data_IF_374434215548
#
_entry.id   IF_374434215548
#
_cell.length_a   1.000
_cell.length_b   1.000
_cell.length_c   1.000
_cell.angle_alpha   90.00
_cell.angle_beta   90.00
_cell.angle_gamma   90.00
#
_symmetry.space_group_name_H-M   'P 1'
#
loop_
_entity.id
_entity.type
_entity.pdbx_description
1 polymer ?
#
# COMPACT_ATOMS: atom_id res chain seq x y z
N UNK A 1 29.92 7.43 -15.50
CA UNK A 1 28.95 6.59 -14.91
C UNK A 1 29.41 6.22 -13.55
N UNK A 2 28.25 6.96 -12.43
CA UNK A 2 28.11 6.54 -10.89
C UNK A 2 28.01 4.86 -10.91
N UNK A 3 28.65 3.77 -10.26
CA UNK A 3 28.38 2.45 -10.24
C UNK A 3 26.75 2.22 -9.41
N UNK A 4 25.87 1.43 -10.05
CA UNK A 4 24.95 0.76 -9.65
C UNK A 4 25.20 -0.06 -8.03
N UNK A 5 24.13 0.23 -7.43
CA UNK A 5 23.94 -0.56 -6.26
C UNK A 5 24.47 -2.07 -6.13
N UNK A 6 23.82 -2.72 -6.88
CA UNK A 6 24.29 -3.79 -7.32
C UNK A 6 25.71 -4.25 -7.75
N UNK A 7 26.19 -3.25 -8.60
CA UNK A 7 27.93 -3.54 -9.23
C UNK A 7 28.56 -3.29 -7.41
N UNK A 8 28.44 -2.41 -6.99
CA UNK A 8 28.78 -2.07 -5.84
C UNK A 8 28.92 -3.10 -4.98
N UNK A 9 27.69 -4.18 -4.78
CA UNK A 9 27.75 -5.21 -3.56
C UNK A 9 28.65 -5.84 -4.38
N UNK A 10 28.31 -6.35 -5.87
CA UNK A 10 29.57 -7.00 -6.21
C UNK A 10 30.92 -6.94 -6.26
N UNK A 11 31.30 -5.68 -6.27
CA UNK A 11 33.06 -5.46 -6.50
C UNK A 11 33.34 -5.85 -4.85
N UNK A 12 32.44 -5.39 -3.82
CA UNK A 12 32.88 -6.15 -2.29
C UNK A 12 32.87 -7.34 -1.87
N UNK A 13 31.63 -7.80 -3.04
CA UNK A 13 32.16 -9.42 -2.19
C UNK A 13 33.20 -9.89 -2.94
N UNK A 14 33.47 -9.68 -4.30
CA UNK A 14 34.82 -9.99 -4.76
C UNK A 14 36.34 -9.25 -4.13
N UNK A 15 36.59 -8.13 -3.82
CA UNK A 15 37.31 -8.01 -2.68
C UNK A 15 37.06 -8.61 -1.54
N UNK A 16 36.34 -9.21 -0.80
CA UNK A 16 36.38 -10.29 0.05
C UNK A 16 36.79 -11.52 0.32
N UNK A 17 36.78 -11.98 -1.27
CA UNK A 17 37.39 -13.55 -1.81
C UNK A 17 38.75 -13.41 -1.83
N UNK A 18 39.57 -11.80 -1.62
CA UNK A 18 40.81 -12.28 -1.78
C UNK A 18 41.77 -12.37 -0.59
N UNK A 19 42.64 -13.43 -0.22
CA UNK A 19 43.17 -14.18 0.81
C UNK A 19 43.72 -13.16 2.19
N UNK A 20 43.04 -13.16 3.09
CA UNK A 20 43.70 -12.36 4.37
C UNK A 20 42.48 -11.49 4.37
N UNK A 21 41.81 -10.73 2.80
CA UNK A 21 40.88 -9.54 3.35
C UNK A 21 39.11 -9.83 3.93
N UNK A 22 39.06 -11.05 4.04
CA UNK A 22 37.96 -11.72 5.02
C UNK A 22 38.44 -11.81 6.32
N UNK A 23 39.63 -11.68 7.04
CA UNK A 23 39.84 -11.87 8.28
C UNK A 23 40.32 -10.88 8.29
N UNK A 24 40.79 -9.68 7.95
CA UNK A 24 40.79 -8.23 7.94
C UNK A 24 39.45 -7.40 8.40
N UNK A 25 38.75 -8.25 7.73
CA UNK A 25 37.14 -7.47 7.44
C UNK A 25 36.11 -8.37 8.82
N UNK A 26 36.80 -8.71 9.82
CA UNK A 26 36.31 -9.57 10.46
C UNK A 26 36.88 -8.67 11.45
N UNK A 27 37.89 -8.93 12.09
CA UNK A 27 38.94 -7.87 12.79
C UNK A 27 38.50 -6.79 12.89
N UNK A 28 38.79 -5.60 11.71
CA UNK A 28 37.60 -4.40 12.02
C UNK A 28 36.21 -4.29 12.18
N UNK A 29 35.35 -5.49 11.94
CA UNK A 29 33.60 -5.31 12.76
C UNK A 29 34.08 -5.60 13.98
N UNK A 30 35.30 -6.50 14.90
CA UNK A 30 35.20 -6.95 15.79
C UNK A 30 35.93 -5.82 16.98
N UNK A 31 36.54 -5.28 15.74
CA UNK A 31 37.20 -3.33 16.43
C UNK A 31 35.90 -2.65 16.84
N UNK A 32 35.70 -2.51 15.74
CA UNK A 32 34.09 -1.71 15.47
C UNK A 32 32.91 -1.90 16.77
N UNK A 33 32.69 -3.17 17.09
CA UNK A 33 31.91 -3.70 17.92
C UNK A 33 32.40 -2.82 19.05
N UNK A 34 33.82 -3.96 19.86
CA UNK A 34 34.60 -2.80 20.93
C UNK A 34 34.26 -1.65 21.06
N UNK A 35 34.89 -0.64 20.19
CA UNK A 35 34.51 0.38 20.32
C UNK A 35 33.24 1.46 20.70
N UNK A 36 32.47 0.85 20.27
CA UNK A 36 31.04 0.61 20.24
C UNK A 36 30.31 0.55 21.83
N UNK A 37 30.92 -0.59 22.10
CA UNK A 37 30.71 -1.36 23.68
C UNK A 37 31.58 -0.18 24.71
N UNK A 38 32.44 0.07 24.54
CA UNK A 38 33.57 1.43 25.20
C UNK A 38 32.66 2.58 25.45
N UNK A 39 32.42 3.10 24.08
CA UNK A 39 31.41 4.45 24.29
C UNK A 39 30.21 4.10 25.05
N UNK A 40 29.21 3.28 25.04
CA UNK A 40 28.22 2.89 25.71
C UNK A 40 28.92 3.20 26.89
N UNK A 41 29.44 2.59 27.82
CA UNK A 41 30.13 2.25 29.49
C UNK A 41 30.37 3.63 29.87
N UNK A 42 31.31 4.17 28.93
CA UNK A 42 31.84 5.89 29.06
C UNK A 42 30.39 6.59 29.30
N UNK A 43 29.42 6.82 28.62
CA UNK A 43 28.40 7.21 28.68
C UNK A 43 27.36 6.69 29.94
N UNK A 44 27.24 5.52 30.32
CA UNK A 44 26.69 5.14 31.53
C UNK A 44 27.62 5.91 32.59
N UNK A 45 29.18 5.77 32.26
CA UNK A 45 29.75 6.35 33.73
C UNK A 45 29.64 7.74 33.62
N UNK A 46 29.56 8.58 32.68
CA UNK A 46 29.20 10.22 32.85
C UNK A 46 27.79 10.33 33.30
N UNK A 47 26.81 9.41 33.80
CA UNK A 47 25.52 9.59 34.18
C UNK A 47 25.98 9.54 35.62
N UNK A 48 25.04 10.95 36.39
CA UNK A 48 25.36 11.29 37.74
C UNK A 48 24.69 9.48 38.30
N UNK A 49 25.33 9.12 39.65
CA UNK A 49 25.07 8.14 40.20
C UNK A 49 23.39 7.97 40.94
N UNK A 50 22.58 9.02 40.95
CA UNK A 50 21.64 9.02 41.73
C UNK A 50 20.21 8.90 40.51
N UNK A 51 20.86 8.99 39.10
CA UNK A 51 20.12 8.84 37.92
C UNK A 51 20.90 7.38 36.96
N UNK A 52 21.63 7.04 37.75
CA UNK A 52 22.57 5.45 36.97
C UNK A 52 21.73 4.30 37.09
N UNK A 53 21.48 4.00 38.52
CA UNK A 53 20.15 2.95 38.74
C UNK A 53 19.17 2.99 37.85
N UNK A 54 18.45 4.24 37.30
CA UNK A 54 16.99 4.46 36.59
C UNK A 54 17.60 3.79 35.16
N UNK A 55 18.59 4.59 34.23
CA UNK A 55 18.72 4.35 33.47
C UNK A 55 19.07 2.59 33.28
N UNK A 56 19.66 1.90 34.08
CA UNK A 56 19.77 0.78 33.79
C UNK A 56 18.78 0.13 33.63
N UNK A 57 17.91 -0.12 34.43
CA UNK A 57 16.37 -0.47 34.64
C UNK A 57 15.98 -0.42 33.14
N UNK A 58 15.83 0.99 32.84
CA UNK A 58 15.22 1.30 31.60
C UNK A 58 15.92 0.26 30.44
N UNK A 59 16.90 0.16 30.44
CA UNK A 59 17.45 -0.19 29.11
C UNK A 59 17.58 -1.44 29.58
N UNK A 60 17.48 -2.18 30.40
CA UNK A 60 17.08 -3.90 30.70
C UNK A 60 15.91 -4.07 30.29
N UNK A 61 14.98 -3.04 30.77
CA UNK A 61 13.43 -3.08 30.35
C UNK A 61 13.18 -3.45 28.67
N UNK A 62 13.72 -2.44 27.91
CA UNK A 62 13.89 -2.28 26.73
C UNK A 62 14.54 -3.64 25.80
N UNK A 63 15.58 -3.49 26.86
CA UNK A 63 16.35 -4.90 26.00
C UNK A 63 15.34 -6.29 25.76
N UNK A 64 14.45 -6.51 27.01
CA UNK A 64 13.62 -7.74 27.25
C UNK A 64 12.54 -7.25 26.36
N UNK A 65 11.91 -6.31 26.11
CA UNK A 65 10.68 -6.47 25.07
C UNK A 65 11.17 -6.33 23.90
N UNK A 66 12.45 -5.91 23.35
CA UNK A 66 12.99 -6.22 21.76
C UNK A 66 12.96 -7.72 21.96
N UNK A 67 13.77 -8.46 22.56
CA UNK A 67 13.79 -9.52 22.82
C UNK A 67 12.70 -10.83 22.48
N UNK A 68 11.71 -9.91 23.48
CA UNK A 68 10.16 -10.86 23.81
C UNK A 68 9.77 -10.35 22.06
N UNK A 69 9.42 -9.31 21.55
CA UNK A 69 8.91 -9.13 20.25
C UNK A 69 9.62 -9.83 18.80
N UNK A 70 11.46 -9.76 18.84
CA UNK A 70 11.63 -10.70 18.22
C UNK A 70 11.12 -12.18 18.34
N UNK A 71 10.71 -12.98 19.34
CA UNK A 71 10.72 -14.08 19.37
C UNK A 71 9.48 -14.28 19.03
N UNK A 72 7.99 -13.51 19.42
CA UNK A 72 6.90 -13.60 18.86
C UNK A 72 6.90 -13.31 17.48
N UNK A 73 7.86 -12.67 16.93
CA UNK A 73 7.59 -12.57 15.41
C UNK A 73 8.49 -13.95 14.74
N UNK A 74 9.58 -14.65 15.55
CA UNK A 74 9.98 -15.72 15.05
C UNK A 74 8.71 -17.02 15.23
N UNK A 75 7.96 -16.89 16.44
CA UNK A 75 6.95 -18.03 16.53
C UNK A 75 5.70 -17.98 15.70
N UNK A 76 5.54 -16.26 15.16
CA UNK A 76 4.42 -16.46 14.22
C UNK A 76 4.71 -16.42 12.84
N UNK A 77 5.97 -16.59 12.89
CA UNK A 77 6.53 -16.70 10.81
C UNK A 77 6.81 -18.44 11.26
N UNK A 78 7.00 -19.04 12.28
CA UNK A 78 7.37 -20.19 12.60
C UNK A 78 5.82 -21.15 12.24
N UNK A 79 4.64 -20.29 12.61
CA UNK A 79 3.49 -20.71 12.81
C UNK A 79 3.09 -20.55 11.07
N UNK A 80 3.09 -19.35 10.88
CA UNK A 80 2.82 -19.47 9.22
C UNK A 80 3.69 -20.17 8.27
N UNK A 81 4.87 -20.28 8.83
CA UNK A 81 4.82 -21.27 7.86
C UNK A 81 4.71 -22.71 7.89
N UNK A 82 4.37 -23.04 9.24
CA UNK A 82 3.80 -24.41 9.42
C UNK A 82 2.57 -24.77 8.45
N UNK A 83 1.67 -23.52 8.69
CA UNK A 83 -0.01 -23.40 8.30
C UNK A 83 0.79 -23.17 6.75
N UNK A 84 1.28 -23.03 6.18
CA UNK A 84 1.85 -22.52 4.30
C UNK A 84 2.10 -24.40 3.91
N UNK A 85 2.80 -25.23 4.42
CA UNK A 85 3.44 -26.18 4.37
C UNK A 85 2.66 -27.41 3.78
N UNK A 86 1.15 -27.58 4.11
CA UNK A 86 0.21 -28.84 4.01
C UNK A 86 -0.64 -28.55 3.24
N UNK A 87 -0.99 -27.15 2.73
CA UNK A 87 -1.68 -26.74 1.39
C UNK A 87 -1.06 -25.99 -0.06
N UNK A 88 0.17 -25.03 0.30
CA UNK A 88 0.08 -24.06 -0.62
C UNK A 88 1.97 -23.71 -0.17
N UNK A 89 2.59 -24.32 -1.47
CA UNK A 89 4.39 -24.29 -1.27
C UNK A 89 4.37 -22.60 -1.36
N UNK A 90 5.20 -21.95 -0.21
CA UNK A 90 5.30 -20.56 0.34
C UNK A 90 5.75 -19.78 -0.87
N UNK A 91 4.46 -19.16 -1.69
CA UNK A 91 5.18 -18.15 -2.64
C UNK A 91 5.49 -16.92 -2.70
N UNK A 92 7.05 -16.61 -2.22
CA UNK A 92 7.34 -15.52 -2.00
C UNK A 92 7.80 -14.79 -3.41
N UNK A 93 7.20 -13.26 -3.55
CA UNK A 93 7.65 -12.39 -5.23
C UNK A 93 9.12 -13.17 -5.38
N UNK A 94 9.64 -13.14 -4.32
CA UNK A 94 11.01 -13.42 -4.64
C UNK A 94 11.43 -14.82 -5.38
N UNK A 95 10.57 -15.92 -4.87
CA UNK A 95 10.69 -17.17 -5.28
C UNK A 95 10.02 -17.46 -6.38
N UNK A 96 8.88 -16.64 -6.59
CA UNK A 96 8.28 -17.02 -8.21
C UNK A 96 9.86 -16.56 -9.01
N UNK A 97 9.91 -15.16 -8.55
CA UNK A 97 10.96 -14.37 -9.95
C UNK A 97 11.95 -15.69 -10.13
N UNK A 98 12.44 -16.16 -8.95
CA UNK A 98 13.78 -17.27 -9.30
C UNK A 98 13.27 -18.64 -10.08
N UNK A 99 11.97 -19.22 -9.69
CA UNK A 99 11.46 -20.21 -10.49
C UNK A 99 11.19 -19.53 -11.97
N UNK A 100 10.79 -18.25 -12.05
CA UNK A 100 10.27 -18.11 -13.70
C UNK A 100 11.36 -18.45 -14.43
N UNK A 101 12.49 -17.67 -12.85
CA UNK A 101 13.70 -17.60 -14.42
C UNK A 101 13.87 -18.51 -14.55
N UNK A 102 14.06 -19.91 -14.21
CA UNK A 102 14.51 -21.33 -14.20
C UNK A 102 13.83 -21.63 -14.83
N UNK A 103 12.57 -21.67 -15.29
CA UNK A 103 11.61 -21.89 -15.95
C UNK A 103 12.08 -21.85 -17.82
N UNK A 104 12.47 -19.87 -17.77
CA UNK A 104 12.69 -19.13 -18.73
C UNK A 104 13.80 -19.77 -19.31
N UNK A 105 14.49 -20.10 -18.78
CA UNK A 105 16.14 -20.96 -19.39
C UNK A 105 16.19 -22.66 -19.58
N UNK A 106 15.27 -23.14 -19.23
CA UNK A 106 15.05 -24.20 -19.25
C UNK A 106 14.07 -24.36 -20.81
N UNK A 107 13.60 -22.77 -20.96
CA UNK A 107 12.64 -23.26 -22.45
C UNK A 107 13.49 -23.23 -23.52
N UNK A 108 13.04 -23.47 -25.06
CA UNK A 108 13.68 -23.61 -26.22
C UNK A 108 13.95 -21.85 -25.99
N UNK A 109 15.03 -21.45 -26.89
CA UNK A 109 15.59 -20.29 -27.28
C UNK A 109 14.60 -19.61 -28.43
N UNK A 110 13.98 -20.73 -29.72
CA UNK A 110 13.34 -19.86 -30.45
C UNK A 110 11.68 -19.61 -29.77
N UNK A 111 11.33 -18.75 -30.33
CA UNK A 111 9.76 -17.85 -29.79
C UNK A 111 8.43 -19.00 -30.26
N UNK A 112 8.54 -19.26 -31.39
CA UNK A 112 7.56 -19.87 -31.61
C UNK A 112 7.46 -21.82 -30.85
N UNK A 113 9.04 -21.59 -30.55
CA UNK A 113 8.87 -23.42 -29.84
C UNK A 113 8.54 -23.44 -28.31
N UNK A 114 8.79 -22.11 -28.28
CA UNK A 114 8.36 -21.65 -26.31
C UNK A 114 6.93 -21.72 -26.65
N UNK A 115 6.44 -21.02 -27.34
CA UNK A 115 5.27 -20.68 -27.13
C UNK A 115 4.14 -21.85 -27.07
N UNK A 116 4.90 -22.51 -28.59
CA UNK A 116 4.14 -24.11 -28.60
C UNK A 116 4.49 -25.16 -27.26
N UNK A 117 5.53 -24.89 -26.60
CA UNK A 117 5.72 -25.80 -24.95
C UNK A 117 4.99 -25.39 -24.34
N UNK A 118 4.44 -23.79 -23.81
CA UNK A 118 4.03 -23.08 -22.87
C UNK A 118 2.55 -23.65 -23.51
N UNK A 119 1.83 -23.72 -24.17
CA UNK A 119 0.72 -23.56 -24.27
C UNK A 119 0.18 -25.51 -24.06
N UNK A 120 0.96 -25.85 -24.50
CA UNK A 120 0.87 -27.30 -23.65
C UNK A 120 1.30 -28.20 -22.50
N UNK A 121 1.94 -27.34 -21.77
CA UNK A 121 1.61 -27.26 -20.75
C UNK A 121 0.81 -26.64 -19.87
N UNK A 122 0.27 -25.37 -20.44
CA UNK A 122 -0.89 -24.53 -19.76
C UNK A 122 -1.74 -25.81 -19.88
N UNK A 123 -2.56 -26.64 -21.42
CA UNK A 123 -3.43 -27.47 -21.54
C UNK A 123 -3.25 -28.82 -20.21
N UNK A 124 -2.12 -29.23 -20.39
CA UNK A 124 -1.82 -30.25 -19.05
C UNK A 124 -2.23 -29.97 -17.82
N UNK A 125 -2.22 -28.00 -17.38
CA UNK A 125 -2.04 -27.90 -15.38
C UNK A 125 -3.72 -27.66 -15.49
N UNK A 126 -4.28 -29.05 -14.69
CA UNK A 126 -6.02 -28.66 -14.74
C UNK A 126 -6.23 -27.43 -14.27
N UNK A 127 -7.00 -26.74 -14.98
CA UNK A 127 -7.98 -25.23 -14.79
C UNK A 127 -8.55 -25.50 -13.39
N UNK A 128 -8.07 -25.12 -12.62
CA UNK A 128 -8.64 -24.60 -11.74
C UNK A 128 -10.00 -23.76 -11.83
N UNK A 129 -10.96 -23.84 -12.08
CA UNK A 129 -11.54 -22.12 -12.17
C UNK A 129 -10.77 -21.18 -11.54
N UNK A 130 -10.70 -20.13 -12.42
CA UNK A 130 -9.94 -18.88 -11.77
C UNK A 130 -10.31 -18.69 -10.43
N UNK A 131 -9.55 -18.56 -9.30
CA UNK A 131 -10.37 -18.16 -7.98
C UNK A 131 -11.16 -16.79 -8.12
N UNK A 132 -12.60 -17.34 -8.17
CA UNK A 132 -13.51 -15.83 -8.09
C UNK A 132 -12.86 -14.90 -7.35
N UNK A 133 -12.38 -14.01 -8.35
CA UNK A 133 -11.73 -12.66 -7.45
C UNK A 133 -13.73 -12.03 -7.47
N UNK A 134 -13.22 -12.06 -5.72
CA UNK A 134 -14.15 -11.69 -5.33
C UNK A 134 -13.72 -10.06 -5.50
N UNK A 135 -13.76 -9.53 -6.70
CA UNK A 135 -13.66 -7.83 -7.01
C UNK A 135 -14.60 -7.34 -6.23
N UNK A 136 -14.19 -6.21 -5.02
CA UNK A 136 -14.56 -6.11 -4.22
C UNK A 136 -15.91 -5.20 -4.57
N UNK A 137 -17.21 -6.03 -3.92
CA UNK A 137 -18.54 -6.28 -4.30
C UNK A 137 -18.76 -5.17 -4.06
N UNK A 138 -19.38 -4.30 -5.41
CA UNK A 138 -19.86 -2.99 -5.88
C UNK A 138 -20.54 -3.02 -4.99
N UNK A 139 -20.37 -1.35 -4.62
CA UNK A 139 -21.09 -0.70 -3.56
C UNK A 139 -22.53 -0.84 -4.57
N UNK A 140 -23.53 -1.42 -3.17
CA UNK A 140 -25.06 -1.86 -3.30
C UNK A 140 -25.25 -0.56 -4.46
N UNK A 141 -26.49 -1.18 -5.73
CA UNK A 141 -26.74 0.44 -6.39
C UNK A 141 -27.84 1.01 -5.62
N UNK A 142 -28.20 1.00 -4.58
CA UNK A 142 -29.06 1.44 -3.67
C UNK A 142 -28.49 2.78 -2.87
N UNK A 143 -27.10 2.40 -2.45
CA UNK A 143 -25.98 3.41 -1.41
C UNK A 143 -25.71 4.35 -2.60
N UNK A 144 -25.58 3.93 -4.05
CA UNK A 144 -25.32 5.08 -4.97
C UNK A 144 -26.23 5.47 -5.54
N UNK A 145 -27.35 5.73 -5.16
CA UNK A 145 -28.65 5.86 -5.46
C UNK A 145 -28.69 6.94 -4.38
N UNK A 146 -29.11 7.10 -2.83
CA UNK A 146 -28.99 7.41 -1.96
C UNK A 146 -28.15 8.72 -1.90
N UNK A 147 -26.51 8.52 -2.34
CA UNK A 147 -25.73 9.29 -2.41
C UNK A 147 -25.46 10.56 -3.64
N UNK A 148 -26.06 10.03 -4.76
CA UNK A 148 -26.01 10.87 -5.36
C UNK A 148 -27.63 11.20 -5.73
N UNK A 149 -29.09 11.04 -4.46
CA UNK A 149 -29.69 12.28 -4.09
C UNK A 149 -29.48 12.89 -3.58
N UNK A 150 -28.41 12.33 -2.24
CA UNK A 150 -27.77 13.36 -1.34
C UNK A 150 -27.36 14.75 -2.38
N UNK A 151 -26.81 14.44 -3.27
CA UNK A 151 -25.48 15.71 -3.92
C UNK A 151 -26.93 16.56 -4.37
N UNK A 152 -27.93 15.85 -4.45
CA UNK A 152 -29.18 16.74 -5.28
C UNK A 152 -30.47 17.31 -4.07
N UNK A 153 -29.90 17.30 -3.11
CA UNK A 153 -30.85 17.95 -2.27
C UNK A 153 -30.53 19.80 -2.83
N UNK A 154 -31.79 20.51 -2.01
CA UNK A 154 -31.36 21.43 -2.38
C UNK A 154 -30.94 22.48 -1.19
N UNK A 155 -30.62 21.94 0.35
CA UNK A 155 -30.11 22.22 1.47
C UNK A 155 -28.36 22.05 1.31
N UNK A 156 -27.95 20.84 0.44
CA UNK A 156 -26.99 20.63 0.41
C UNK A 156 -26.17 21.61 -1.16
N UNK A 157 -26.39 20.81 -1.51
CA UNK A 157 -26.84 22.29 -3.52
C UNK A 157 -27.64 22.94 -4.34
N UNK A 158 -27.15 23.78 -4.76
CA UNK A 158 -27.97 25.17 -5.02
C UNK A 158 -27.55 24.94 -6.93
N UNK A 159 -28.78 25.21 -7.40
CA UNK A 159 -28.89 25.38 -9.30
C UNK A 159 -28.55 26.30 -9.43
N UNK A 160 -27.78 26.46 -10.00
CA UNK A 160 -27.13 27.99 -11.05
C UNK A 160 -28.49 28.02 -11.93
N UNK A 161 -28.28 29.47 -11.77
CA UNK A 161 -29.81 30.17 -12.71
C UNK A 161 -29.72 30.67 -13.61
N UNK A 162 -28.42 30.57 -14.54
CA UNK A 162 -28.30 30.80 -16.22
C UNK A 162 -28.58 29.86 -17.02
N UNK A 163 -29.43 30.55 -18.32
CA UNK A 163 -29.94 29.51 -19.26
C UNK A 163 -28.34 29.02 -20.18
N UNK A 164 -27.26 28.95 -20.37
CA UNK A 164 -26.02 28.19 -20.10
C UNK A 164 -25.31 27.55 -18.91
N UNK A 165 -25.81 27.46 -17.89
CA UNK A 165 -25.73 26.33 -16.86
C UNK A 165 -25.60 25.37 -16.89
N UNK A 166 -26.03 24.61 -17.95
CA UNK A 166 -25.68 23.17 -18.26
C UNK A 166 -25.08 22.82 -18.64
N UNK A 167 -24.96 21.37 -18.03
CA UNK A 167 -24.37 20.19 -18.35
C UNK A 167 -24.65 18.83 -19.33
N UNK A 168 -24.13 18.42 -20.45
CA UNK A 168 -24.40 17.07 -20.87
C UNK A 168 -23.87 15.93 -20.65
N UNK A 169 -24.98 15.15 -19.27
CA UNK A 169 -24.07 13.88 -18.72
C UNK A 169 -25.16 12.13 -19.75
N UNK A 170 -23.87 11.73 -19.19
CA UNK A 170 -24.65 10.01 -20.68
C UNK A 170 -25.36 9.58 -18.79
N UNK A 171 -26.67 9.25 -19.21
CA UNK A 171 -27.18 8.65 -18.56
C UNK A 171 -26.82 6.67 -18.71
N UNK A 172 -27.50 5.80 -17.46
CA UNK A 172 -26.86 4.55 -17.44
C UNK A 172 -27.56 3.86 -18.38
N UNK A 173 -28.51 3.99 -19.19
CA UNK A 173 -28.58 3.72 -20.86
C UNK A 173 -27.84 4.28 -21.88
N UNK A 174 -27.03 5.03 -21.71
CA UNK A 174 -26.47 5.84 -22.91
C UNK A 174 -26.59 7.10 -23.29
N UNK A 175 -27.38 7.14 -22.74
CA UNK A 175 -28.60 8.56 -23.87
C UNK A 175 -27.87 9.65 -22.71
N UNK A 176 -27.89 10.54 -23.79
CA UNK A 176 -27.41 12.20 -23.57
C UNK A 176 -28.32 13.23 -22.54
N UNK A 177 -28.13 12.97 -21.88
CA UNK A 177 -29.15 14.13 -21.09
C UNK A 177 -28.21 15.56 -20.53
N UNK A 178 -29.47 16.75 -20.84
CA UNK A 178 -29.44 17.73 -20.24
C UNK A 178 -29.32 18.23 -18.65
N UNK A 179 -28.66 18.55 -17.75
CA UNK A 179 -28.66 18.48 -16.31
C UNK A 179 -28.11 19.53 -16.16
N UNK A 180 -29.10 20.44 -15.32
CA UNK A 180 -28.73 21.69 -14.82
C UNK A 180 -27.10 21.66 -13.74
N UNK A 181 -26.57 23.01 -14.10
CA UNK A 181 -25.73 22.55 -13.19
C UNK A 181 -25.76 23.21 -11.84
N UNK A 182 -25.16 22.14 -10.98
CA UNK A 182 -25.50 22.29 -9.16
C UNK A 182 -24.28 23.00 -8.69
N UNK A 183 -24.04 24.01 -7.72
CA UNK A 183 -22.97 24.32 -6.46
C UNK A 183 -23.19 23.80 -5.57
N UNK A 184 -22.65 22.91 -4.34
CA UNK A 184 -22.24 22.78 -3.48
C UNK A 184 -21.59 23.73 -2.97
N UNK A 185 -22.65 23.59 -1.88
CA UNK A 185 -22.30 24.89 -0.47
C UNK A 185 -21.18 24.76 0.39
N UNK A 186 -20.84 23.35 1.29
CA UNK A 186 -20.18 23.19 1.96
C UNK A 186 -18.87 22.27 0.98
N UNK A 187 -18.26 22.10 1.61
CA UNK A 187 -16.92 21.02 1.35
C UNK A 187 -17.30 19.45 1.24
N UNK A 188 -16.65 18.75 0.40
CA UNK A 188 -17.16 17.50 0.14
C UNK A 188 -17.22 16.30 1.83
N UNK A 189 -16.08 17.24 2.32
CA UNK A 189 -15.72 16.85 4.13
C UNK A 189 -16.49 16.72 4.88
N UNK A 190 -17.77 18.42 4.56
CA UNK A 190 -18.89 18.18 5.43
C UNK A 190 -20.38 17.55 5.01
N UNK A 191 -20.43 17.72 3.50
CA UNK A 191 -21.37 16.42 3.02
C UNK A 191 -21.30 15.31 3.84
N UNK A 192 -20.35 14.89 3.54
CA UNK A 192 -19.90 13.50 3.56
C UNK A 192 -20.15 13.45 5.58
N UNK A 193 -19.93 14.73 6.41
CA UNK A 193 -20.09 14.09 7.84
C UNK A 193 -22.00 14.01 7.59
N UNK A 194 -22.31 15.31 7.20
CA UNK A 194 -23.88 14.84 7.58
C UNK A 194 -25.06 13.72 6.91
N UNK A 195 -23.76 12.84 5.58
CA UNK A 195 -24.21 12.18 4.94
C UNK A 195 -24.59 10.55 6.19
N UNK A 196 -23.15 11.01 6.49
CA UNK A 196 -22.66 9.80 7.80
C UNK A 196 -23.56 9.72 8.71
N UNK A 197 -24.51 11.25 9.20
CA UNK A 197 -25.08 11.58 10.57
C UNK A 197 -26.63 10.96 10.41
N UNK A 198 -27.07 10.97 8.82
CA UNK A 198 -28.51 10.40 8.20
C UNK A 198 -28.23 9.20 8.47
N UNK A 199 -27.56 8.78 7.32
CA UNK A 199 -27.44 7.24 6.89
C UNK A 199 -26.64 6.29 7.50
N UNK A 200 -25.90 6.89 8.45
CA UNK A 200 -24.46 6.16 8.75
C UNK A 200 -23.48 6.20 8.44
N UNK A 201 -22.49 5.27 8.61
CA UNK A 201 -20.86 5.21 8.24
C UNK A 201 -21.26 4.20 6.84
N UNK A 202 -21.59 4.20 5.86
CA UNK A 202 -22.06 2.61 4.80
C UNK A 202 -20.65 3.23 4.06
N UNK A 203 -20.26 4.27 3.54
CA UNK A 203 -19.37 4.29 2.32
C UNK A 203 -18.21 5.67 3.04
N UNK A 204 -17.32 5.57 2.61
CA UNK A 204 -15.55 6.13 2.53
C UNK A 204 -15.84 7.22 2.08
N UNK A 205 -15.24 7.99 2.79
CA UNK A 205 -15.27 9.74 1.92
C UNK A 205 -14.48 9.75 0.96
N UNK A 206 -13.41 8.85 0.33
CA UNK A 206 -13.33 9.26 -1.02
C UNK A 206 -14.05 8.82 -1.65
N UNK A 207 -14.69 7.67 -1.81
CA UNK A 207 -15.43 6.77 -2.49
C UNK A 207 -16.97 6.94 -2.66
N UNK A 208 -17.15 8.09 -1.24
CA UNK A 208 -17.95 9.06 -1.56
C UNK A 208 -17.90 10.57 -2.41
N UNK A 209 -16.84 10.86 -2.52
CA UNK A 209 -16.12 12.18 -3.55
C UNK A 209 -16.22 11.73 -5.05
N UNK A 210 -15.91 10.44 -5.46
CA UNK A 210 -15.86 9.73 -6.85
C UNK A 210 -17.41 9.31 -7.14
N UNK A 211 -18.32 9.36 -6.44
CA UNK A 211 -19.64 9.25 -6.74
C UNK A 211 -20.58 9.96 -6.25
N UNK A 212 -20.06 11.71 -6.77
CA UNK A 212 -20.52 12.56 -7.28
C UNK A 212 -20.83 12.94 -8.10
N UNK A 213 -22.33 13.23 -8.85
CA UNK A 213 -22.32 13.66 -10.39
C UNK A 213 -22.14 14.84 -10.89
N UNK A 214 -21.68 14.52 -12.12
CA UNK A 214 -21.09 15.27 -13.05
C UNK A 214 -21.35 16.95 -12.98
N UNK A 215 -22.55 16.68 -12.94
CA UNK A 215 -23.52 18.30 -13.22
C UNK A 215 -23.34 18.85 -11.37
N UNK A 216 -22.66 18.22 -10.80
CA UNK A 216 -22.92 18.81 -9.21
C UNK A 216 -21.13 18.81 -8.95
N UNK A 217 -20.73 20.74 -9.16
CA UNK A 217 -19.85 21.61 -8.69
C UNK A 217 -19.31 21.67 -7.39
N UNK A 218 -17.75 21.78 -7.03
CA UNK A 218 -17.76 22.36 -5.90
C UNK A 218 -17.73 23.86 -5.58
N UNK A 219 -18.06 24.62 -4.81
CA UNK A 219 -18.22 26.12 -4.46
C UNK A 219 -16.72 26.41 -5.14
N UNK A 220 -15.53 26.19 -5.21
CA UNK A 220 -14.40 26.49 -5.91
C UNK A 220 -14.50 27.03 -7.65
N UNK A 221 -16.23 26.69 -8.27
CA UNK A 221 -16.01 26.56 -9.50
C UNK A 221 -17.09 27.28 -10.00
N UNK A 222 -17.44 28.44 -8.69
CA UNK A 222 -18.50 28.98 -8.91
C UNK A 222 -17.80 30.77 -9.37
N UNK A 223 -18.23 31.19 -9.91
CA UNK A 223 -17.73 32.53 -10.69
C UNK A 223 -17.85 33.04 -9.48
N UNK A 224 -16.77 34.29 -9.22
CA UNK A 224 -16.04 35.33 -8.09
C UNK A 224 -17.33 36.38 -7.93
N UNK A 225 -18.60 36.80 -9.31
CA UNK A 225 -19.76 37.52 -8.90
C UNK A 225 -20.93 37.03 -8.41
N UNK A 226 -20.79 35.82 -7.65
CA UNK A 226 -22.00 35.42 -6.70
C UNK A 226 -21.46 35.45 -5.52
N UNK A 227 -22.15 36.65 -4.99
CA UNK A 227 -21.88 36.53 -3.42
C UNK A 227 -22.57 35.66 -2.68
N UNK A 228 -21.37 35.29 -1.67
CA UNK A 228 -22.03 34.42 -0.90
C UNK A 228 -23.31 34.74 0.48
N UNK A 229 -24.71 34.89 0.30
CA UNK A 229 -25.32 35.24 1.35
C UNK A 229 -25.26 34.64 2.21
#
# INVERSE_FOLDING_TARGET
MPLSAAEKMRRRREKLKEPGKYDEYKEKIKQACRKTRQKKKEEIERIPLSKKAKVIIENRRKTKERVRKHRLQKKQNEQTNTIVNETSIRVTPQSIGKTVVRARNALPACPIKKQLVLGRLLDECPKESPPTMHGASGLNKKVIFEIQTCYQRDDISRQAPGLKDYVTVRNERGEKEKMQIRHLFSSVTETHSLFVQELGNIVGRNKFAELRPKHVYLSSKLPHNVKQI
#
